data_IF_438309683138
#
_entry.id   IF_438309683138
#
_cell.length_a   1.000
_cell.length_b   1.000
_cell.length_c   1.000
_cell.angle_alpha   90.00
_cell.angle_beta   90.00
_cell.angle_gamma   90.00
#
_symmetry.space_group_name_H-M   'P 1'
#
loop_
_entity.id
_entity.type
_entity.pdbx_description
1 polymer ?
#
# COMPACT_ATOMS: atom_id res chain seq x y z
N UNK A 1 -52.04 2.55 5.35
CA UNK A 1 -51.58 2.40 6.81
C UNK A 1 -50.56 0.46 6.10
N UNK A 2 -49.55 0.88 5.98
CA UNK A 2 -48.42 0.43 5.35
C UNK A 2 -47.51 -0.53 6.70
N UNK A 3 -47.82 -1.55 6.72
CA UNK A 3 -46.86 -2.49 8.20
C UNK A 3 -45.47 -2.50 7.06
N UNK A 4 -44.58 -1.76 8.41
CA UNK A 4 -42.81 -1.82 7.75
C UNK A 4 -42.10 -3.51 8.84
N UNK A 5 -41.85 -4.61 7.45
CA UNK A 5 -41.51 -5.29 8.01
C UNK A 5 -39.67 -5.22 8.33
N UNK A 6 -39.38 -5.40 10.14
CA UNK A 6 -37.87 -5.49 10.37
C UNK A 6 -37.33 -6.64 9.54
N UNK A 7 -36.20 -6.29 9.17
CA UNK A 7 -34.57 -7.42 8.68
C UNK A 7 -34.73 -8.21 9.85
N UNK A 8 -34.49 -9.45 9.70
CA UNK A 8 -34.20 -10.56 11.38
C UNK A 8 -32.75 -10.51 11.13
N UNK A 9 -32.38 -10.60 13.08
CA UNK A 9 -31.14 -11.11 13.67
C UNK A 9 -30.87 -11.99 13.22
N UNK A 10 -28.97 -12.00 12.76
CA UNK A 10 -28.50 -13.56 12.57
C UNK A 10 -27.69 -13.89 13.45
N UNK A 11 -27.82 -15.04 14.03
CA UNK A 11 -27.30 -15.42 15.67
C UNK A 11 -25.93 -15.70 15.38
N UNK A 12 -25.31 -15.65 16.11
CA UNK A 12 -23.97 -15.65 16.43
C UNK A 12 -22.99 -17.10 16.50
N UNK A 13 -22.48 -18.03 16.21
CA UNK A 13 -21.68 -18.84 16.09
C UNK A 13 -21.36 -19.48 17.62
N UNK A 14 -21.54 -20.46 17.55
CA UNK A 14 -21.47 -21.75 18.83
C UNK A 14 -19.94 -21.89 18.95
N UNK A 15 -18.85 -21.43 20.28
CA UNK A 15 -17.51 -21.62 20.63
C UNK A 15 -17.47 -23.29 20.65
N UNK A 16 -16.31 -23.80 20.10
CA UNK A 16 -16.11 -25.31 21.24
C UNK A 16 -15.02 -24.90 21.68
N UNK A 17 -14.67 -25.84 23.27
CA UNK A 17 -13.63 -25.58 24.21
C UNK A 17 -12.51 -26.26 23.39
N UNK A 18 -11.44 -25.87 23.14
CA UNK A 18 -9.79 -26.39 23.35
C UNK A 18 -9.39 -26.49 24.88
N UNK A 19 -8.93 -28.02 25.17
CA UNK A 19 -8.20 -27.87 26.30
C UNK A 19 -6.74 -27.86 26.40
N UNK A 20 -5.72 -27.41 27.29
CA UNK A 20 -4.58 -27.41 27.41
C UNK A 20 -4.18 -28.67 27.95
N UNK A 21 -2.90 -28.92 27.21
CA UNK A 21 -1.77 -30.04 27.65
C UNK A 21 -0.65 -29.24 28.07
N UNK A 22 -0.15 -29.12 29.04
CA UNK A 22 1.08 -29.00 29.97
C UNK A 22 1.94 -29.92 30.42
N UNK A 23 3.27 -30.21 29.82
CA UNK A 23 4.41 -30.94 30.97
C UNK A 23 5.14 -29.89 31.71
N UNK A 24 5.77 -30.50 32.50
CA UNK A 24 6.44 -29.97 33.57
C UNK A 24 7.84 -29.27 33.67
N UNK A 25 8.21 -28.62 34.65
CA UNK A 25 9.32 -27.95 34.88
C UNK A 25 10.41 -29.09 35.20
N UNK A 26 11.36 -28.86 35.27
CA UNK A 26 12.47 -29.42 35.93
C UNK A 26 13.74 -29.00 36.30
N UNK A 27 14.75 -28.39 37.12
CA UNK A 27 15.17 -27.89 38.16
C UNK A 27 16.66 -27.64 37.88
N UNK A 28 17.67 -26.66 37.91
CA UNK A 28 18.82 -26.51 39.09
C UNK A 28 20.38 -25.59 38.42
N UNK A 29 20.71 -24.11 38.87
CA UNK A 29 21.93 -24.13 39.23
C UNK A 29 23.07 -24.15 37.99
N UNK A 30 23.97 -22.81 38.04
CA UNK A 30 25.21 -22.57 38.70
C UNK A 30 26.04 -21.44 38.51
N UNK A 31 26.36 -20.73 39.36
CA UNK A 31 26.81 -19.64 39.14
C UNK A 31 29.02 -19.86 38.94
N UNK A 32 29.18 -18.99 38.42
CA UNK A 32 30.80 -18.21 38.72
C UNK A 32 32.08 -18.70 38.10
N UNK A 33 33.17 -17.84 37.93
CA UNK A 33 34.02 -17.02 36.87
C UNK A 33 35.04 -17.12 36.68
N UNK A 34 36.04 -15.77 36.31
CA UNK A 34 36.63 -15.77 34.98
C UNK A 34 38.08 -16.21 34.80
N UNK A 35 38.80 -16.50 33.86
CA UNK A 35 40.26 -15.41 34.12
C UNK A 35 40.23 -14.66 33.07
N UNK A 36 41.04 -13.16 33.02
CA UNK A 36 41.80 -12.16 32.41
C UNK A 36 43.19 -12.69 31.61
N UNK A 37 43.41 -12.27 30.32
CA UNK A 37 44.96 -12.05 30.46
C UNK A 37 45.32 -11.69 28.99
N UNK A 38 45.38 -10.80 28.37
CA UNK A 38 46.68 -10.24 27.00
C UNK A 38 46.70 -10.85 26.24
N UNK A 39 46.01 -9.54 24.90
CA UNK A 39 45.39 -10.23 23.54
C UNK A 39 45.88 -8.69 22.81
N UNK A 40 47.08 -7.94 23.12
CA UNK A 40 47.19 -6.34 22.18
C UNK A 40 47.54 -6.98 20.67
N UNK A 41 47.66 -8.51 20.40
CA UNK A 41 48.55 -8.69 19.11
C UNK A 41 47.61 -9.22 18.08
N UNK A 42 46.17 -9.38 18.35
CA UNK A 42 45.32 -9.68 16.97
C UNK A 42 44.44 -9.09 16.30
N UNK A 43 44.81 -7.66 16.37
CA UNK A 43 43.71 -6.63 15.47
C UNK A 43 44.02 -6.55 14.35
N UNK A 44 43.76 -6.43 13.41
CA UNK A 44 43.96 -5.86 12.16
C UNK A 44 44.40 -4.56 12.26
N UNK A 45 45.70 -4.20 11.22
CA UNK A 45 45.79 -3.08 11.16
C UNK A 45 45.20 -1.74 10.94
N UNK A 46 44.22 -1.68 10.20
CA UNK A 46 43.44 -0.81 10.30
C UNK A 46 42.60 -0.71 11.67
N UNK A 47 42.32 -1.12 12.78
CA UNK A 47 41.86 -0.88 13.74
C UNK A 47 42.57 -0.40 15.05
N UNK A 48 43.90 -0.44 14.48
CA UNK A 48 44.87 -0.29 16.01
C UNK A 48 44.85 0.95 15.77
N UNK A 49 44.59 2.10 15.20
CA UNK A 49 44.59 3.71 14.72
C UNK A 49 43.35 4.08 15.78
N UNK A 50 42.47 3.42 16.51
CA UNK A 50 41.26 4.14 17.26
C UNK A 50 41.31 3.16 18.43
N UNK A 51 42.33 2.91 19.22
CA UNK A 51 42.59 2.39 20.51
C UNK A 51 42.48 3.73 21.16
N UNK A 52 42.88 4.78 20.62
CA UNK A 52 43.69 6.43 20.74
C UNK A 52 42.42 7.06 21.45
N UNK A 53 40.91 6.84 21.05
CA UNK A 53 39.80 7.57 21.04
C UNK A 53 39.23 7.00 22.23
N UNK A 54 39.66 6.42 22.93
CA UNK A 54 39.10 6.28 24.51
C UNK A 54 38.00 4.66 24.12
N UNK A 55 38.11 4.53 23.09
CA UNK A 55 37.12 3.00 23.30
C UNK A 55 38.30 1.81 23.58
N UNK A 56 38.13 0.45 24.66
CA UNK A 56 38.99 0.34 25.41
C UNK A 56 38.40 -1.47 24.19
N UNK A 57 39.90 -1.88 24.47
CA UNK A 57 39.99 -3.45 23.66
C UNK A 57 38.99 -4.25 23.71
N UNK A 58 38.17 -3.98 25.01
CA UNK A 58 37.04 -5.12 25.76
C UNK A 58 35.44 -4.44 24.84
N UNK A 59 35.73 -3.06 24.35
CA UNK A 59 34.45 -2.91 23.90
C UNK A 59 34.36 -2.72 22.30
N UNK A 60 36.09 -3.01 21.40
CA UNK A 60 36.12 -2.95 19.85
C UNK A 60 35.71 -4.72 20.12
N UNK A 61 36.32 -5.61 21.06
CA UNK A 61 35.83 -7.33 21.22
C UNK A 61 34.75 -7.35 21.19
N UNK A 62 33.64 -6.76 22.51
CA UNK A 62 32.77 -6.61 22.54
C UNK A 62 31.75 -6.56 21.59
N UNK A 63 31.89 -5.55 20.28
CA UNK A 63 31.19 -5.05 19.34
C UNK A 63 31.46 -5.94 18.40
N UNK A 64 32.66 -6.22 18.30
CA UNK A 64 32.76 -7.63 17.11
C UNK A 64 31.99 -9.04 17.72
N UNK A 65 32.32 -9.30 18.76
CA UNK A 65 31.61 -10.49 19.13
C UNK A 65 29.53 -10.69 19.07
N UNK A 66 29.44 -9.19 19.33
CA UNK A 66 28.34 -9.05 19.09
C UNK A 66 27.48 -9.08 17.74
N UNK A 67 28.37 -8.72 16.58
CA UNK A 67 28.05 -8.90 15.13
C UNK A 67 28.61 -10.20 14.80
N UNK A 68 29.30 -10.71 15.21
CA UNK A 68 29.94 -12.09 14.88
C UNK A 68 29.22 -13.53 15.49
N UNK A 69 28.42 -13.07 16.92
CA UNK A 69 27.30 -14.23 17.51
C UNK A 69 25.97 -13.48 16.89
N UNK A 70 25.63 -12.11 16.18
CA UNK A 70 24.44 -11.83 15.33
C UNK A 70 24.71 -12.16 14.07
N UNK A 71 25.63 -13.08 13.98
CA UNK A 71 25.79 -13.95 12.14
C UNK A 71 25.91 -15.38 11.90
N UNK A 72 25.98 -15.94 13.68
CA UNK A 72 26.09 -17.18 13.34
C UNK A 72 25.38 -17.97 13.31
N UNK A 73 25.20 -19.18 12.27
CA UNK A 73 23.98 -19.81 11.54
C UNK A 73 22.89 -20.54 12.27
N UNK A 74 21.73 -20.45 12.25
CA UNK A 74 21.44 -20.90 13.70
C UNK A 74 21.16 -22.39 13.56
N UNK A 75 21.83 -22.91 14.52
CA UNK A 75 21.73 -24.31 15.06
C UNK A 75 20.52 -24.63 15.47
N UNK A 76 19.50 -24.94 14.90
CA UNK A 76 18.39 -25.78 15.20
C UNK A 76 17.72 -25.31 16.56
N UNK A 77 16.57 -24.63 16.04
CA UNK A 77 15.51 -24.85 17.06
C UNK A 77 15.07 -23.40 17.42
N UNK A 78 13.52 -22.80 16.90
CA UNK A 78 12.73 -22.22 16.76
C UNK A 78 12.94 -20.27 17.35
N UNK A 79 13.65 -19.96 17.37
CA UNK A 79 13.56 -18.46 17.88
C UNK A 79 13.78 -17.77 16.85
N UNK A 80 12.80 -16.71 16.28
CA UNK A 80 13.02 -15.45 15.65
C UNK A 80 14.06 -15.20 16.38
N UNK A 81 15.83 -14.30 15.29
CA UNK A 81 16.74 -13.94 15.62
C UNK A 81 15.99 -12.07 15.91
N UNK A 82 15.94 -12.13 17.50
CA UNK A 82 15.60 -10.83 17.78
C UNK A 82 17.07 -9.45 17.21
N UNK A 83 16.81 -9.22 15.92
CA UNK A 83 18.11 -8.15 16.13
C UNK A 83 18.29 -7.24 17.01
N UNK A 84 19.38 -6.98 17.54
CA UNK A 84 19.55 -6.23 18.30
C UNK A 84 19.46 -4.68 17.68
N UNK A 85 18.72 -4.09 18.76
CA UNK A 85 18.14 -2.69 18.48
C UNK A 85 19.14 -1.44 19.47
N UNK A 86 20.23 -1.10 18.29
CA UNK A 86 21.23 -0.03 18.61
C UNK A 86 20.34 1.14 18.91
N UNK A 87 20.68 1.99 19.72
CA UNK A 87 20.11 3.50 19.51
C UNK A 87 20.34 3.98 18.43
N UNK A 88 19.80 4.89 17.98
CA UNK A 88 19.63 5.70 17.15
C UNK A 88 21.19 6.76 17.13
N UNK A 89 21.60 6.84 18.05
CA UNK A 89 23.12 7.36 18.22
C UNK A 89 23.77 6.92 17.94
N UNK A 90 24.05 5.50 18.19
CA UNK A 90 25.00 4.58 17.67
C UNK A 90 24.88 4.70 16.03
N UNK A 91 23.78 4.40 15.82
CA UNK A 91 23.33 4.01 14.24
C UNK A 91 24.06 4.91 13.64
N UNK A 92 23.53 6.40 14.22
CA UNK A 92 24.24 6.89 12.95
C UNK A 92 25.86 7.31 13.66
N UNK A 93 26.25 7.55 14.33
CA UNK A 93 27.95 7.53 15.17
C UNK A 93 28.77 6.37 14.35
N UNK A 94 28.05 4.99 13.77
CA UNK A 94 28.67 4.02 13.04
C UNK A 94 28.66 4.17 11.69
N UNK A 95 27.31 5.14 11.13
CA UNK A 95 27.51 5.70 9.91
C UNK A 95 28.94 6.61 9.28
N UNK A 96 29.12 6.99 10.41
CA UNK A 96 30.13 7.99 10.30
C UNK A 96 31.87 7.59 10.04
N UNK A 97 31.89 5.88 10.84
CA UNK A 97 32.54 5.01 10.64
C UNK A 97 33.05 4.18 10.07
N UNK A 98 31.71 3.74 9.22
CA UNK A 98 31.95 2.66 8.52
C UNK A 98 31.53 2.86 7.23
N UNK A 99 31.93 2.66 5.95
CA UNK A 99 31.83 2.76 4.87
C UNK A 99 30.40 2.54 4.28
N UNK A 100 29.56 3.19 4.34
CA UNK A 100 28.34 3.01 4.23
C UNK A 100 27.45 1.87 3.03
N UNK A 101 28.26 1.40 2.41
CA UNK A 101 28.63 0.19 1.19
C UNK A 101 28.25 -1.23 2.47
N UNK A 102 28.92 -0.65 3.75
CA UNK A 102 28.69 -2.03 4.61
C UNK A 102 27.23 -2.11 5.35
N UNK A 103 26.80 -0.86 5.69
CA UNK A 103 25.06 -0.82 5.92
C UNK A 103 24.37 -0.44 5.31
N UNK A 104 24.40 -0.36 3.64
CA UNK A 104 23.72 -0.47 2.45
C UNK A 104 23.80 -1.68 1.95
N UNK A 105 24.50 -2.84 2.32
CA UNK A 105 23.73 -4.22 2.25
C UNK A 105 22.27 -4.62 2.67
N UNK A 106 21.93 -3.15 3.83
CA UNK A 106 20.52 -3.26 3.73
C UNK A 106 20.09 -1.78 2.80
N UNK A 107 19.94 -2.71 1.85
CA UNK A 107 18.93 -1.76 0.79
C UNK A 107 17.85 -1.33 0.95
N UNK A 108 17.89 -0.14 1.66
CA UNK A 108 16.56 1.02 1.83
C UNK A 108 16.05 1.26 0.34
N UNK A 109 15.16 0.77 0.11
CA UNK A 109 13.98 0.48 -1.22
C UNK A 109 12.99 1.62 -0.59
N UNK A 110 13.39 2.73 -0.85
CA UNK A 110 12.79 4.14 -0.67
C UNK A 110 12.18 4.21 -1.97
N UNK A 111 10.68 4.40 -1.32
CA UNK A 111 9.73 4.94 -2.97
C UNK A 111 8.91 6.02 -2.42
N UNK A 112 8.28 7.16 -3.19
CA UNK A 112 7.75 8.06 -3.25
C UNK A 112 6.48 7.69 -3.81
N UNK A 113 5.08 7.70 -3.48
CA UNK A 113 3.93 7.37 -3.72
C UNK A 113 2.88 8.61 -3.85
N UNK A 114 2.92 9.33 -5.17
CA UNK A 114 1.93 9.97 -5.16
C UNK A 114 0.59 9.92 -5.40
N UNK A 115 -0.73 10.50 -4.64
CA UNK A 115 -2.34 10.07 -4.85
C UNK A 115 -2.46 11.15 -5.45
N UNK A 116 -3.16 10.40 -6.53
CA UNK A 116 -4.14 11.87 -7.87
C UNK A 116 -5.64 11.86 -7.49
N UNK A 117 -6.10 11.52 -6.21
CA UNK A 117 -7.51 11.37 -5.73
C UNK A 117 -8.15 10.73 -5.72
N UNK A 118 -9.49 10.92 -5.26
CA UNK A 118 -10.32 9.45 -5.63
C UNK A 118 -10.81 9.57 -6.73
N UNK A 119 -11.79 8.48 -7.09
CA UNK A 119 -12.74 8.63 -7.79
C UNK A 119 -14.03 9.05 -8.56
N UNK A 120 -14.31 9.52 -6.96
CA UNK A 120 -15.44 10.71 -7.04
C UNK A 120 -15.20 11.79 -7.29
N UNK A 121 -13.87 12.37 -7.49
CA UNK A 121 -13.55 13.70 -8.55
C UNK A 121 -14.01 13.91 -9.91
N UNK A 122 -14.40 14.89 -9.64
CA UNK A 122 -15.46 15.11 -11.46
C UNK A 122 -14.06 14.75 -12.96
N UNK A 123 -12.71 14.71 -12.52
CA UNK A 123 -11.84 14.48 -13.44
C UNK A 123 -11.56 13.23 -13.79
N UNK A 124 -11.86 12.33 -12.70
CA UNK A 124 -11.68 10.78 -12.03
C UNK A 124 -12.89 10.54 -12.49
N UNK A 125 -13.99 10.38 -12.26
CA UNK A 125 -15.63 9.67 -12.13
C UNK A 125 -15.68 9.56 -13.53
N UNK A 126 -15.44 10.03 -14.63
CA UNK A 126 -15.99 9.56 -15.98
C UNK A 126 -14.69 8.39 -16.46
N UNK A 127 -13.42 8.02 -15.81
CA UNK A 127 -12.82 6.89 -15.88
C UNK A 127 -13.48 5.68 -15.32
N UNK A 128 -12.79 4.48 -16.42
CA UNK A 128 -13.54 3.27 -15.74
C UNK A 128 -12.43 2.86 -15.05
N UNK A 129 -13.08 1.87 -14.24
CA UNK A 129 -11.97 1.09 -13.27
C UNK A 129 -10.74 0.86 -13.14
N UNK A 130 -10.55 0.38 -14.39
CA UNK A 130 -9.06 0.12 -15.07
C UNK A 130 -8.03 1.10 -15.04
N UNK A 131 -8.49 2.30 -16.21
CA UNK A 131 -7.79 3.73 -16.61
C UNK A 131 -8.22 4.42 -15.21
N UNK A 132 -8.83 3.94 -14.14
CA UNK A 132 -8.51 4.62 -12.44
C UNK A 132 -7.56 4.22 -11.89
N UNK A 133 -7.41 2.95 -11.81
CA UNK A 133 -6.72 2.38 -10.63
C UNK A 133 -4.97 2.23 -11.55
N UNK A 134 -5.09 2.29 -13.28
CA UNK A 134 -3.51 2.74 -13.66
C UNK A 134 -3.15 3.85 -13.26
N UNK A 135 -3.62 5.00 -12.83
CA UNK A 135 -3.19 6.41 -13.32
C UNK A 135 -3.36 7.00 -11.57
N UNK A 136 -4.06 6.46 -10.76
CA UNK A 136 -4.47 6.98 -9.10
C UNK A 136 -3.05 7.23 -8.49
N UNK A 137 -2.44 6.37 -8.97
CA UNK A 137 -0.85 6.48 -7.60
C UNK A 137 -0.37 6.63 -8.44
N UNK A 138 0.62 7.68 -7.94
CA UNK A 138 2.18 8.21 -8.96
C UNK A 138 3.42 7.02 -7.93
N UNK A 139 4.07 6.00 -8.58
CA UNK A 139 5.18 5.88 -8.16
C UNK A 139 6.38 6.31 -8.18
N UNK A 140 7.85 6.60 -7.94
CA UNK A 140 8.42 7.62 -7.80
C UNK A 140 9.40 6.72 -6.88
N UNK A 141 10.93 6.39 -8.26
CA UNK A 141 11.69 5.29 -7.27
C UNK A 141 13.23 6.41 -7.01
N UNK A 142 14.04 5.62 -6.20
CA UNK A 142 15.38 6.78 -5.96
C UNK A 142 16.13 6.23 -6.84
N UNK A 143 16.66 7.43 -7.71
CA UNK A 143 18.02 8.07 -8.38
C UNK A 143 19.12 7.82 -7.61
N UNK A 144 19.32 8.87 -7.09
CA UNK A 144 20.59 9.29 -6.46
C UNK A 144 20.58 10.61 -5.49
N UNK A 145 21.49 11.27 -4.73
CA UNK A 145 21.44 12.05 -4.07
C UNK A 145 22.06 13.21 -4.93
N UNK A 146 21.65 14.26 -4.93
CA UNK A 146 21.82 15.82 -5.86
C UNK A 146 23.20 16.19 -5.05
N UNK A 147 24.36 16.42 -6.16
CA UNK A 147 25.41 17.10 -6.01
C UNK A 147 25.19 18.73 -5.86
N UNK A 148 25.62 19.37 -5.10
CA UNK A 148 25.70 20.97 -4.97
C UNK A 148 25.64 21.28 -6.00
N UNK A 149 25.54 21.83 -7.41
CA UNK A 149 25.74 22.62 -8.46
C UNK A 149 25.97 24.48 -7.61
N UNK A 150 27.42 24.15 -7.46
CA UNK A 150 27.63 25.30 -7.38
C UNK A 150 28.98 25.39 -6.67
N UNK A 151 30.34 24.47 -6.27
CA UNK A 151 31.44 24.63 -5.39
C UNK A 151 32.00 24.24 -6.88
N UNK A 152 32.82 25.33 -7.28
CA UNK A 152 33.94 25.38 -8.17
C UNK A 152 35.09 24.01 -7.71
N UNK A 153 35.09 23.44 -9.43
CA UNK A 153 35.93 22.06 -9.43
C UNK A 153 37.39 22.14 -8.54
N UNK A 154 37.66 22.78 -8.16
CA UNK A 154 38.95 22.90 -7.03
C UNK A 154 39.04 22.45 -5.87
N UNK A 155 38.16 22.03 -5.41
CA UNK A 155 37.66 21.24 -3.64
C UNK A 155 36.76 20.02 -3.76
N UNK A 156 36.40 19.44 -4.98
CA UNK A 156 35.27 18.34 -5.11
C UNK A 156 35.97 17.22 -4.29
N UNK A 157 37.63 16.99 -4.20
CA UNK A 157 38.30 15.28 -3.59
C UNK A 157 37.48 14.95 -2.60
N UNK A 158 37.23 15.52 -1.70
CA UNK A 158 36.77 15.07 0.01
C UNK A 158 34.94 14.88 0.49
N UNK A 159 34.11 15.32 -0.38
CA UNK A 159 32.97 15.64 0.25
C UNK A 159 32.10 14.12 0.56
N UNK A 160 31.66 13.19 1.67
CA UNK A 160 31.29 12.58 1.30
C UNK A 160 29.80 12.34 1.00
N UNK A 161 29.41 11.51 0.45
CA UNK A 161 28.10 11.19 -0.62
C UNK A 161 26.95 11.95 0.03
N UNK A 162 26.67 11.46 1.29
CA UNK A 162 25.93 12.10 2.27
C UNK A 162 25.79 13.58 2.49
N UNK A 163 26.64 14.36 2.39
CA UNK A 163 26.63 15.45 2.99
C UNK A 163 25.58 16.24 2.43
N UNK A 164 24.98 15.72 0.92
CA UNK A 164 24.02 16.65 -0.03
C UNK A 164 22.46 16.57 0.95
N UNK A 165 22.27 17.59 0.62
CA UNK A 165 20.75 18.17 1.36
C UNK A 165 19.57 17.53 0.44
N UNK A 166 19.81 16.94 -0.93
CA UNK A 166 18.52 16.48 -1.71
C UNK A 166 18.80 15.20 -2.35
N UNK A 167 17.84 14.67 -2.55
CA UNK A 167 17.20 13.23 -3.13
C UNK A 167 16.77 13.30 -4.40
N UNK A 168 16.81 12.79 -5.91
CA UNK A 168 16.20 13.34 -6.54
C UNK A 168 15.67 11.71 -6.63
N UNK A 169 14.50 11.51 -7.00
CA UNK A 169 13.39 10.25 -7.60
C UNK A 169 12.97 10.50 -8.58
N UNK A 170 12.30 9.49 -9.67
CA UNK A 170 11.87 9.20 -10.75
C UNK A 170 10.64 9.03 -10.81
N UNK A 171 9.92 9.58 -11.14
CA UNK A 171 8.38 8.93 -11.76
C UNK A 171 8.48 7.72 -12.52
N UNK A 172 7.70 6.57 -12.75
CA UNK A 172 7.67 5.42 -13.58
C UNK A 172 7.47 5.70 -14.85
N UNK A 173 8.02 5.31 -15.93
CA UNK A 173 7.59 5.60 -17.15
C UNK A 173 6.12 5.18 -17.54
N UNK A 174 6.07 4.02 -16.79
CA UNK A 174 4.75 3.19 -16.87
C UNK A 174 3.32 4.22 -16.28
N UNK A 175 3.18 4.72 -15.53
CA UNK A 175 2.46 5.70 -15.64
C UNK A 175 2.31 6.37 -16.21
N UNK A 176 3.23 7.05 -16.85
CA UNK A 176 3.53 8.43 -17.86
C UNK A 176 2.44 7.62 -19.53
N UNK A 177 2.64 6.19 -19.63
CA UNK A 177 2.27 5.42 -20.84
C UNK A 177 0.65 5.49 -20.35
N UNK A 178 0.62 4.90 -19.14
CA UNK A 178 -0.89 4.52 -18.78
C UNK A 178 -1.66 6.16 -18.60
N UNK A 179 -1.19 7.32 -18.17
CA UNK A 179 -1.65 8.54 -18.33
C UNK A 179 -2.02 8.95 -19.50
N UNK A 180 -0.95 8.77 -20.81
CA UNK A 180 -1.34 9.21 -22.05
C UNK A 180 -2.37 8.18 -22.31
N UNK A 181 -2.71 7.18 -22.42
CA UNK A 181 -3.64 6.59 -23.00
C UNK A 181 -5.00 6.90 -22.05
N UNK A 182 -4.95 7.04 -21.10
CA UNK A 182 -6.34 7.39 -20.76
C UNK A 182 -6.40 9.32 -21.42
N UNK A 183 -5.68 9.75 -21.34
CA UNK A 183 -5.65 11.20 -21.80
C UNK A 183 -6.50 11.27 -23.38
N UNK A 184 -5.90 9.79 -24.31
CA UNK A 184 -5.95 10.26 -26.02
C UNK A 184 -5.23 11.11 -26.41
N UNK A 185 -3.91 10.87 -25.79
CA UNK A 185 -3.31 11.89 -25.83
C UNK A 185 -1.97 11.46 -26.79
N UNK A 186 -2.12 11.32 -28.12
CA UNK A 186 -0.89 10.67 -29.40
C UNK A 186 0.21 11.60 -29.37
N UNK A 187 0.63 12.39 -28.38
CA UNK A 187 1.81 13.23 -28.57
C UNK A 187 3.64 12.39 -28.07
N UNK A 188 4.48 12.65 -29.21
CA UNK A 188 5.68 12.32 -29.12
C UNK A 188 6.30 12.71 -27.29
N UNK A 189 7.30 11.42 -26.83
CA UNK A 189 7.60 11.48 -25.64
C UNK A 189 8.60 12.85 -25.25
N UNK A 190 7.75 13.73 -24.80
CA UNK A 190 8.71 14.59 -24.15
C UNK A 190 8.01 15.60 -23.81
N UNK A 191 6.57 15.75 -24.07
CA UNK A 191 5.79 17.17 -23.40
C UNK A 191 4.57 17.23 -23.00
N UNK A 192 4.25 16.27 -22.34
CA UNK A 192 3.25 15.59 -22.29
C UNK A 192 2.34 16.33 -21.10
N UNK A 193 2.96 17.20 -20.45
CA UNK A 193 1.85 18.07 -19.68
C UNK A 193 1.53 19.25 -19.71
N UNK A 194 2.21 19.90 -21.17
CA UNK A 194 1.88 21.59 -21.79
C UNK A 194 0.69 21.46 -22.53
N UNK A 195 0.67 19.86 -22.76
CA UNK A 195 -0.56 19.38 -23.50
C UNK A 195 -2.16 18.99 -23.07
N UNK A 196 -1.89 19.09 -21.56
CA UNK A 196 -2.82 18.46 -20.68
C UNK A 196 -4.17 19.06 -20.72
N UNK A 197 -5.18 18.75 -20.95
CA UNK A 197 -6.57 19.15 -20.90
C UNK A 197 -7.04 20.07 -18.84
N UNK A 198 -7.20 20.95 -19.15
CA UNK A 198 -7.35 21.80 -18.30
C UNK A 198 -7.50 21.70 -16.94
N UNK A 199 -8.77 20.47 -16.82
CA UNK A 199 -9.24 19.79 -15.80
C UNK A 199 -8.35 18.91 -15.24
N UNK A 200 -7.39 18.55 -15.61
CA UNK A 200 -6.25 17.47 -15.05
C UNK A 200 -5.29 18.86 -14.38
N UNK A 201 -4.89 20.01 -15.01
CA UNK A 201 -4.16 20.87 -14.17
C UNK A 201 -4.46 20.99 -12.63
N UNK A 202 -5.58 21.06 -12.54
CA UNK A 202 -5.89 21.26 -10.63
C UNK A 202 -5.35 19.87 -10.01
N UNK A 203 -5.39 18.87 -10.37
CA UNK A 203 -5.21 17.53 -9.74
C UNK A 203 -3.47 17.52 -10.20
N UNK A 204 -2.81 18.00 -11.17
CA UNK A 204 -1.29 17.49 -11.28
C UNK A 204 -0.54 19.15 -10.66
N UNK A 205 -1.28 20.33 -10.52
CA UNK A 205 -0.84 21.32 -9.71
C UNK A 205 -0.78 21.10 -8.68
N UNK A 206 -2.21 20.35 -7.93
CA UNK A 206 -1.81 20.18 -6.48
C UNK A 206 -1.05 19.05 -5.66
N UNK A 207 -0.25 18.17 -6.71
CA UNK A 207 1.17 17.34 -6.43
C UNK A 207 2.25 17.76 -6.82
N UNK A 208 2.19 18.59 -7.11
CA UNK A 208 3.27 19.95 -7.59
C UNK A 208 3.62 20.83 -6.25
N UNK A 209 2.29 21.24 -5.73
CA UNK A 209 2.40 22.17 -4.59
C UNK A 209 2.23 23.35 -5.16
N UNK A 210 1.10 23.95 -6.23
CA UNK A 210 1.12 24.76 -6.92
C UNK A 210 -0.14 25.41 -6.60
N UNK A 211 -1.16 24.85 -5.98
CA UNK A 211 -2.24 24.87 -5.56
C UNK A 211 -2.82 24.84 -4.18
N UNK A 212 -3.51 26.02 -3.48
CA UNK A 212 -3.76 25.51 -1.94
C UNK A 212 -4.89 24.09 -1.92
N UNK A 213 -4.60 23.42 -1.54
CA UNK A 213 -5.76 22.27 -1.31
C UNK A 213 -6.50 22.48 -0.11
N UNK A 214 -8.04 21.39 -0.03
CA UNK A 214 -8.57 21.45 1.38
C UNK A 214 -7.28 20.67 2.32
N UNK A 215 -7.61 20.94 3.69
CA UNK A 215 -6.99 20.38 4.74
C UNK A 215 -6.92 18.90 4.85
N UNK A 216 -5.46 18.07 5.11
CA UNK A 216 -5.72 16.84 5.25
C UNK A 216 -5.70 15.80 4.41
N UNK A 217 -5.64 16.44 2.81
CA UNK A 217 -6.08 15.63 1.65
C UNK A 217 -4.36 14.91 1.58
N UNK A 218 -4.79 13.44 0.95
CA UNK A 218 -3.34 13.03 1.41
C UNK A 218 -2.28 12.93 -0.50
N UNK A 219 -1.41 13.36 -0.32
CA UNK A 219 -0.74 13.93 -1.74
C UNK A 219 0.47 12.82 -2.19
N UNK A 220 1.03 13.01 -0.93
CA UNK A 220 2.48 11.71 -1.12
C UNK A 220 2.83 11.21 0.20
N UNK A 221 2.87 9.80 -0.40
CA UNK A 221 3.47 8.81 0.70
C UNK A 221 5.12 8.53 0.37
N UNK A 222 5.80 8.50 1.47
CA UNK A 222 6.82 7.39 1.43
C UNK A 222 6.46 5.84 2.00
N UNK A 223 7.34 5.40 0.96
CA UNK A 223 7.21 3.81 1.46
C UNK A 223 8.64 3.88 1.74
N UNK A 224 8.99 2.69 2.62
CA UNK A 224 10.39 2.48 2.84
C UNK A 224 10.41 1.41 3.67
N UNK A 225 10.70 -0.23 3.12
CA UNK A 225 10.25 -1.64 3.30
C UNK A 225 8.67 -1.18 3.36
N UNK A 226 8.86 -2.37 3.93
CA UNK A 226 7.24 -2.67 4.37
C UNK A 226 6.09 -1.32 5.33
N UNK A 227 6.93 -0.61 5.55
CA UNK A 227 6.27 1.00 6.26
C UNK A 227 5.97 1.94 4.93
N UNK A 228 4.90 2.56 5.35
CA UNK A 228 4.11 3.45 4.37
C UNK A 228 3.60 4.48 5.31
N UNK A 229 3.57 5.90 5.58
CA UNK A 229 3.23 6.75 5.71
C UNK A 229 2.87 7.97 4.84
N UNK A 230 2.09 8.75 5.27
CA UNK A 230 1.66 10.16 4.11
C UNK A 230 3.25 11.03 4.78
N UNK A 231 3.42 11.84 3.59
CA UNK A 231 4.54 13.09 3.43
C UNK A 231 4.03 14.04 4.62
N UNK A 232 4.31 14.54 5.98
CA UNK A 232 3.66 15.39 6.36
C UNK A 232 4.34 16.51 5.68
N UNK A 233 3.56 17.29 4.72
CA UNK A 233 4.20 18.65 4.30
C UNK A 233 3.04 19.67 5.41
N UNK A 234 4.04 20.74 6.10
CA UNK A 234 3.59 21.44 6.59
C UNK A 234 3.22 22.80 5.89
N UNK A 235 2.28 22.70 5.66
CA UNK A 235 1.41 23.35 4.53
C UNK A 235 1.88 24.84 4.29
N UNK A 236 2.14 25.34 5.84
CA UNK A 236 2.16 26.47 5.26
C UNK A 236 3.46 27.10 7.11
N UNK A 237 3.84 26.31 7.18
CA UNK A 237 4.80 26.69 8.64
C UNK A 237 6.41 27.20 7.43
N UNK A 238 6.58 28.36 7.89
CA UNK A 238 7.46 28.60 6.48
C UNK A 238 8.89 28.87 7.46
N UNK A 239 8.89 27.94 8.10
CA UNK A 239 10.47 27.77 9.08
C UNK A 239 10.55 26.14 8.86
N UNK A 240 9.78 25.06 8.44
CA UNK A 240 9.70 23.88 7.96
C UNK A 240 9.25 23.31 6.67
N UNK A 241 9.67 23.85 5.83
CA UNK A 241 9.59 23.86 4.50
C UNK A 241 10.50 22.47 4.23
N UNK A 242 9.99 21.65 4.15
CA UNK A 242 10.25 19.85 3.79
C UNK A 242 10.62 20.76 2.51
N UNK A 243 11.79 20.73 2.14
CA UNK A 243 12.42 21.33 0.40
C UNK A 243 12.03 20.46 -0.50
N UNK A 244 11.05 20.39 -1.08
CA UNK A 244 10.15 19.20 -1.96
C UNK A 244 9.65 19.91 -3.08
N UNK A 245 10.05 19.82 -4.00
CA UNK A 245 10.21 20.11 -5.03
C UNK A 245 9.88 19.30 -6.40
N UNK A 246 8.46 19.26 -7.04
CA UNK A 246 8.55 17.89 -8.28
C UNK A 246 8.33 19.19 -9.39
N UNK A 247 8.97 18.01 -10.23
CA UNK A 247 9.03 18.59 -11.38
C UNK A 247 8.29 17.15 -12.21
N UNK A 248 6.73 17.22 -12.50
CA UNK A 248 6.27 16.76 -13.16
C UNK A 248 6.77 16.14 -14.50
N UNK A 249 6.97 17.14 -15.38
CA UNK A 249 7.35 17.70 -16.89
C UNK A 249 8.67 17.05 -16.96
N UNK A 250 9.64 16.26 -16.18
CA UNK A 250 10.72 15.53 -16.33
C UNK A 250 10.77 14.31 -15.49
N UNK A 251 9.32 14.58 -14.83
CA UNK A 251 9.37 13.15 -13.66
C UNK A 251 9.94 13.61 -12.81
N UNK A 252 11.11 14.26 -12.62
CA UNK A 252 11.50 14.16 -11.30
C UNK A 252 11.23 14.86 -10.20
N UNK A 253 11.20 14.16 -9.04
CA UNK A 253 11.00 14.69 -7.81
C UNK A 253 12.58 15.24 -6.92
N UNK A 254 12.27 16.38 -6.62
CA UNK A 254 13.90 16.64 -5.44
C UNK A 254 13.17 16.78 -4.15
N UNK A 255 13.70 16.11 -3.11
CA UNK A 255 13.33 16.32 -1.80
C UNK A 255 14.34 16.36 -0.89
N UNK A 256 14.21 16.93 0.64
CA UNK A 256 15.06 17.02 1.61
C UNK A 256 15.22 15.91 2.62
N UNK A 257 15.88 14.74 1.59
CA UNK A 257 16.16 13.10 2.25
C UNK A 257 16.34 13.14 3.59
N UNK A 258 17.11 13.75 3.87
CA UNK A 258 17.54 13.46 5.63
C UNK A 258 16.61 13.92 6.41
N UNK A 259 15.53 15.45 6.33
CA UNK A 259 14.78 15.77 7.27
C UNK A 259 13.38 14.93 6.93
N UNK A 260 13.54 14.42 5.75
CA UNK A 260 12.35 13.37 5.49
C UNK A 260 12.04 11.69 5.93
N UNK A 261 13.43 11.51 6.05
CA UNK A 261 13.71 10.05 6.74
C UNK A 261 13.55 10.44 8.57
N UNK A 262 14.09 10.71 9.08
CA UNK A 262 14.41 11.45 10.35
C UNK A 262 12.62 11.54 10.58
N UNK A 263 12.11 12.10 9.91
CA UNK A 263 10.86 12.31 10.55
C UNK A 263 9.23 11.05 10.23
N UNK A 264 10.03 10.59 8.80
CA UNK A 264 9.31 9.13 8.66
C UNK A 264 9.51 8.03 10.42
N UNK A 265 10.79 8.08 10.43
CA UNK A 265 11.62 7.04 11.46
C UNK A 265 10.84 7.30 12.38
N UNK A 266 10.71 8.45 13.05
CA UNK A 266 10.15 9.72 14.64
C UNK A 266 8.67 8.95 14.48
N UNK A 267 8.10 9.09 13.42
CA UNK A 267 6.21 8.64 13.20
C UNK A 267 5.99 7.03 13.08
N UNK A 268 7.06 6.28 12.53
CA UNK A 268 6.77 5.11 12.38
C UNK A 268 6.66 4.06 14.04
N UNK A 269 8.17 5.20 14.52
CA UNK A 269 8.57 4.72 16.14
C UNK A 269 7.10 4.78 17.02
N UNK A 270 6.75 6.35 17.14
CA UNK A 270 5.48 6.53 17.66
C UNK A 270 3.99 5.65 17.35
N UNK A 271 4.06 5.65 15.81
CA UNK A 271 2.76 5.01 15.72
C UNK A 271 3.21 3.21 15.92
N UNK A 272 4.25 2.64 15.93
CA UNK A 272 4.68 1.36 16.80
C UNK A 272 4.31 1.67 18.26
N UNK A 273 4.92 2.42 18.93
CA UNK A 273 4.40 2.42 20.43
C UNK A 273 2.89 2.48 21.00
N UNK A 274 2.55 3.36 19.84
CA UNK A 274 0.99 3.73 20.19
C UNK A 274 -0.07 2.48 19.61
N UNK A 275 0.27 1.37 19.10
CA UNK A 275 -0.18 0.25 18.51
C UNK A 275 0.02 -0.32 19.98
N UNK A 276 1.42 -0.75 20.26
CA UNK A 276 1.30 -1.61 21.81
C UNK A 276 0.80 -1.15 22.94
N UNK A 277 0.81 0.46 23.50
CA UNK A 277 -0.23 1.14 24.53
C UNK A 277 -1.82 1.20 23.75
N UNK A 278 -1.90 0.81 23.02
CA UNK A 278 -3.75 0.38 22.66
C UNK A 278 -4.43 -1.07 22.26
N UNK A 279 -3.40 -1.97 22.41
CA UNK A 279 -3.69 -3.48 21.93
C UNK A 279 -4.75 -3.87 22.79
N UNK A 280 -4.84 -3.60 24.09
CA UNK A 280 -6.20 -3.61 25.10
C UNK A 280 -7.22 -2.82 24.87
N UNK A 281 -6.96 -1.37 24.32
CA UNK A 281 -8.34 -0.62 23.71
C UNK A 281 -9.85 -1.01 22.98
N UNK A 282 -10.54 -0.29 23.52
CA UNK A 282 -12.03 -1.18 22.31
C UNK A 282 -11.28 0.02 20.68
N UNK A 283 -12.09 -0.56 19.82
CA UNK A 283 -11.21 0.25 18.64
C UNK A 283 -12.26 0.44 17.58
N UNK A 284 -12.82 2.08 17.13
CA UNK A 284 -14.13 2.18 16.55
C UNK A 284 -13.89 1.88 15.21
N UNK A 285 -12.79 1.52 14.53
CA UNK A 285 -12.84 1.13 13.19
C UNK A 285 -11.67 -0.08 13.28
N UNK A 286 -10.28 -0.09 13.25
CA UNK A 286 -9.29 -1.61 13.74
C UNK A 286 -8.04 -0.90 14.33
N UNK A 287 -7.54 -1.59 15.14
CA UNK A 287 -6.70 -1.36 16.01
C UNK A 287 -5.19 -0.49 14.77
N UNK A 288 -5.07 -1.11 13.84
CA UNK A 288 -4.21 -0.77 13.14
C UNK A 288 -4.66 0.96 12.57
N UNK A 289 -5.88 0.63 12.37
CA UNK A 289 -6.64 2.01 11.46
C UNK A 289 -6.61 2.96 12.53
N UNK A 290 -7.58 3.00 13.88
CA UNK A 290 -7.46 3.81 14.68
C UNK A 290 -5.92 4.43 15.26
N UNK A 291 -5.05 3.51 15.62
CA UNK A 291 -3.80 4.24 15.77
C UNK A 291 -2.57 5.07 14.54
N UNK A 292 -3.20 4.89 12.90
CA UNK A 292 -2.52 5.56 12.06
C UNK A 292 -3.56 6.90 12.16
N UNK A 293 -4.46 6.62 12.34
CA UNK A 293 -5.77 7.95 12.47
C UNK A 293 -5.48 9.05 13.10
N UNK A 294 -4.96 8.17 14.56
CA UNK A 294 -4.91 8.68 15.72
C UNK A 294 -3.38 9.70 15.68
N UNK A 295 -1.87 9.46 15.16
CA UNK A 295 -1.28 9.76 14.64
C UNK A 295 -1.23 10.57 13.75
N UNK A 296 -2.06 10.29 12.72
CA UNK A 296 -2.06 11.51 11.40
C UNK A 296 -2.78 12.76 12.01
N UNK A 297 -3.75 12.42 12.44
CA UNK A 297 -4.41 13.85 13.49
C UNK A 297 -4.01 14.34 14.11
N UNK A 298 -3.28 14.03 15.22
CA UNK A 298 -2.35 14.52 15.80
C UNK A 298 -1.08 15.98 15.27
N UNK A 299 -0.49 14.90 13.68
CA UNK A 299 0.54 15.63 13.30
C UNK A 299 -0.71 16.92 12.21
N UNK A 300 -1.77 16.75 11.96
CA UNK A 300 -2.52 17.70 11.32
C UNK A 300 -2.41 18.62 12.36
N UNK A 301 -2.96 18.47 13.54
CA UNK A 301 -3.10 19.25 14.61
C UNK A 301 -2.06 20.04 14.51
N UNK A 302 -0.83 19.50 14.50
CA UNK A 302 0.09 20.42 15.37
C UNK A 302 0.80 21.44 14.08
N UNK A 303 0.28 20.94 12.83
CA UNK A 303 0.20 21.84 11.47
C UNK A 303 -0.19 22.72 11.51
N UNK A 304 -1.46 23.05 12.43
CA UNK A 304 -2.61 24.14 12.57
C UNK A 304 -1.97 25.12 14.12
N UNK A 305 -1.12 24.64 14.68
CA UNK A 305 -0.77 25.49 15.88
C UNK A 305 -0.08 27.05 15.37
N UNK A 306 -0.91 27.79 15.61
CA UNK A 306 -0.36 29.33 15.18
C UNK A 306 0.83 29.66 16.06
N UNK A 307 1.77 29.92 14.43
CA UNK A 307 2.99 31.11 15.21
C UNK A 307 2.94 32.16 15.39
N UNK A 308 3.71 32.79 16.07
CA UNK A 308 3.95 34.34 16.06
C UNK A 308 3.41 35.10 15.36
N UNK A 309 4.11 34.66 13.60
CA UNK A 309 3.78 35.45 12.52
C UNK A 309 2.89 35.06 11.77
N UNK A 310 1.78 33.94 12.28
CA UNK A 310 0.54 33.60 11.33
C UNK A 310 -0.31 34.85 11.62
N UNK A 311 -0.62 35.43 10.26
CA UNK A 311 -1.73 36.17 9.87
C UNK A 311 -3.62 36.37 10.70
N UNK A 312 -3.96 36.86 10.87
CA UNK A 312 -5.55 37.06 11.79
C UNK A 312 -6.36 36.15 10.91
N UNK A 313 -6.34 36.21 9.54
CA UNK A 313 -7.29 35.19 8.60
C UNK A 313 -7.12 34.31 8.57
N UNK A 314 -5.76 34.28 8.62
CA UNK A 314 -5.41 32.79 8.73
C UNK A 314 -5.55 32.10 10.03
N UNK A 315 -5.41 32.38 11.05
CA UNK A 315 -5.86 32.19 12.36
C UNK A 315 -7.00 31.85 12.71
N UNK A 316 -8.08 32.38 11.80
CA UNK A 316 -9.38 32.34 12.10
C UNK A 316 -9.71 31.07 10.55
N UNK A 317 -8.83 30.42 10.17
CA UNK A 317 -9.25 29.33 9.52
C UNK A 317 -8.47 28.09 9.90
N UNK A 318 -7.59 28.52 10.07
CA UNK A 318 -7.03 27.38 11.29
C UNK A 318 -7.79 26.78 12.18
N UNK A 319 -8.15 27.89 13.31
CA UNK A 319 -9.50 27.70 14.08
C UNK A 319 -10.46 26.45 13.82
N UNK A 320 -11.06 27.43 12.71
CA UNK A 320 -12.30 26.56 12.05
C UNK A 320 -11.38 25.39 11.75
N UNK A 321 -10.48 24.65 11.06
CA UNK A 321 -10.20 23.66 11.06
C UNK A 321 -9.94 22.99 12.08
N UNK A 322 -9.37 23.19 13.10
CA UNK A 322 -9.71 22.75 14.35
C UNK A 322 -10.69 22.03 15.30
N UNK A 323 -11.80 23.10 14.92
CA UNK A 323 -13.17 22.98 15.12
C UNK A 323 -13.85 21.92 14.56
N UNK A 324 -13.13 22.06 12.54
CA UNK A 324 -13.83 20.48 12.36
C UNK A 324 -13.36 19.21 12.38
N UNK A 325 -12.42 19.01 13.08
CA UNK A 325 -11.17 18.01 13.53
C UNK A 325 -11.33 17.13 14.84
N UNK A 326 -12.16 18.15 15.83
CA UNK A 326 -12.97 18.02 16.79
C UNK A 326 -14.30 17.07 16.47
N UNK A 327 -15.03 17.38 15.47
CA UNK A 327 -15.88 16.79 14.78
C UNK A 327 -15.81 15.38 14.20
N UNK A 328 -14.92 14.99 14.05
CA UNK A 328 -14.61 13.63 13.30
C UNK A 328 -14.73 12.53 14.39
N UNK A 329 -15.41 11.60 13.28
CA UNK A 329 -15.24 9.95 14.59
C UNK A 329 -14.52 9.92 16.06
N UNK A 330 -14.83 9.60 16.96
CA UNK A 330 -13.74 9.23 17.74
C UNK A 330 -12.82 8.02 17.99
N UNK A 331 -11.74 7.88 18.10
CA UNK A 331 -11.20 7.00 18.17
C UNK A 331 -10.89 6.11 19.50
N UNK A 332 -10.80 4.59 19.21
CA UNK A 332 -10.48 3.94 20.25
C UNK A 332 -11.96 3.52 21.16
N UNK A 333 -13.29 3.40 20.29
CA UNK A 333 -14.09 3.35 21.03
C UNK A 333 -15.51 2.96 20.39
N UNK A 334 -16.31 3.49 20.53
CA UNK A 334 -17.72 3.14 19.40
C UNK A 334 -18.20 4.07 19.42
N UNK A 335 -18.24 4.31 17.85
CA UNK A 335 -18.53 5.81 17.17
C UNK A 335 -19.99 6.14 17.46
N UNK A 336 -20.13 7.44 17.73
CA UNK A 336 -21.45 8.17 18.34
C UNK A 336 -22.72 8.00 16.95
N UNK A 337 -23.81 8.42 17.03
CA UNK A 337 -24.89 8.31 15.96
C UNK A 337 -24.61 9.32 14.54
N UNK A 338 -24.58 8.99 13.46
CA UNK A 338 -23.90 9.88 12.47
C UNK A 338 -24.08 11.43 12.04
N UNK A 339 -22.59 12.32 12.32
CA UNK A 339 -22.12 13.00 11.52
C UNK A 339 -21.35 12.78 10.65
N UNK A 340 -21.62 12.97 9.15
CA UNK A 340 -20.22 12.97 8.44
C UNK A 340 -20.19 13.87 7.98
N UNK A 341 -18.96 14.45 8.15
CA UNK A 341 -18.15 16.06 8.17
C UNK A 341 -17.33 16.22 6.43
N UNK A 342 -17.18 16.60 5.99
CA UNK A 342 -16.30 16.35 4.65
C UNK A 342 -14.74 15.74 5.06
N UNK A 343 -14.62 16.36 6.28
CA UNK A 343 -13.27 16.16 6.87
C UNK A 343 -13.26 14.52 7.30
N UNK A 344 -13.97 13.93 7.43
CA UNK A 344 -14.25 12.80 7.59
C UNK A 344 -14.22 11.91 6.25
N UNK A 345 -14.43 12.13 5.32
CA UNK A 345 -14.59 11.66 3.84
C UNK A 345 -12.89 11.69 3.38
N UNK A 346 -12.04 12.99 3.65
CA UNK A 346 -10.91 13.31 3.51
C UNK A 346 -10.13 12.63 4.35
N UNK A 347 -10.39 12.07 5.68
CA UNK A 347 -10.02 11.22 6.56
C UNK A 347 -9.62 9.62 6.02
N UNK A 348 -10.95 9.42 5.71
CA UNK A 348 -11.79 7.81 5.55
C UNK A 348 -10.62 7.51 3.97
N UNK A 349 -10.90 8.35 2.93
CA UNK A 349 -10.62 8.18 2.02
C UNK A 349 -8.52 8.24 1.89
N UNK A 350 -7.68 8.97 2.55
CA UNK A 350 -6.83 9.00 2.70
C UNK A 350 -5.97 7.56 3.80
N UNK A 351 -6.86 7.38 4.92
CA UNK A 351 -6.71 5.99 5.88
C UNK A 351 -6.40 5.24 4.67
N UNK A 352 -8.18 5.04 4.01
CA UNK A 352 -7.88 3.63 2.80
C UNK A 352 -6.82 3.14 2.29
N UNK A 353 -6.27 4.41 1.55
CA UNK A 353 -5.57 4.55 0.86
C UNK A 353 -4.11 4.45 1.74
N UNK A 354 -3.58 4.54 2.51
CA UNK A 354 -2.66 4.03 3.15
C UNK A 354 -2.64 2.84 4.02
N UNK A 355 -3.62 2.24 4.23
CA UNK A 355 -3.83 0.82 4.62
C UNK A 355 -3.53 -0.11 3.60
N UNK A 356 -3.84 0.19 2.49
CA UNK A 356 -3.69 -0.45 1.38
C UNK A 356 -2.26 -0.16 0.88
N UNK A 357 -1.78 0.28 0.69
CA UNK A 357 -0.14 0.59 0.34
C UNK A 357 0.48 -0.15 1.69
N UNK A 358 0.33 0.31 2.94
CA UNK A 358 0.58 -0.27 3.57
C UNK A 358 0.72 -2.26 3.74
N UNK A 359 -0.57 -2.70 3.08
CA UNK A 359 -1.07 -4.08 3.10
C UNK A 359 0.22 -4.52 1.72
N UNK A 360 0.02 -3.60 1.01
CA UNK A 360 1.16 -4.17 -0.47
C UNK A 360 2.16 -3.84 -0.07
N UNK A 361 2.71 -2.96 0.66
CA UNK A 361 4.13 -3.06 1.13
C UNK A 361 4.32 -4.08 2.10
N UNK A 362 3.69 -4.78 2.92
CA UNK A 362 4.03 -5.94 3.91
C UNK A 362 4.20 -7.46 2.76
N UNK A 363 3.12 -7.30 1.66
CA UNK A 363 3.52 -8.43 1.07
C UNK A 363 4.42 -8.89 0.20
N UNK A 364 5.13 -9.84 0.01
CA UNK A 364 5.97 -10.59 -0.74
C UNK A 364 5.97 -10.61 -2.10
N UNK A 365 6.66 -10.33 -2.99
CA UNK A 365 6.59 -10.71 -4.29
C UNK A 365 6.06 -11.70 -4.75
N UNK A 366 6.20 -12.83 -4.22
CA UNK A 366 5.77 -14.05 -4.54
C UNK A 366 4.37 -14.21 -4.18
N UNK A 367 3.87 -13.56 -2.76
CA UNK A 367 2.62 -13.19 -3.03
C UNK A 367 1.60 -12.24 -3.40
N UNK A 368 1.78 -11.16 -3.89
CA UNK A 368 1.38 -10.40 -4.63
C UNK A 368 1.12 -11.11 -6.18
N UNK A 369 2.26 -11.81 -7.27
CA UNK A 369 1.68 -12.37 -7.72
C UNK A 369 0.84 -13.65 -7.84
N UNK A 370 0.78 -14.12 -6.86
CA UNK A 370 -0.11 -15.01 -6.33
C UNK A 370 -2.15 -14.12 -6.18
N UNK A 371 -1.76 -13.95 -5.72
CA UNK A 371 -2.83 -12.97 -5.67
C UNK A 371 -3.83 -12.05 -6.78
N UNK A 372 -2.43 -11.89 -7.89
CA UNK A 372 -2.83 -10.98 -9.39
C UNK A 372 -3.09 -12.31 -10.10
N UNK A 373 -2.60 -13.42 -10.14
CA UNK A 373 -2.79 -14.80 -10.84
C UNK A 373 -4.17 -15.31 -9.84
N UNK A 374 -4.15 -15.28 -9.08
CA UNK A 374 -5.67 -15.76 -8.35
C UNK A 374 -6.85 -14.85 -9.19
N UNK A 375 -6.66 -13.16 -8.97
CA UNK A 375 -7.02 -12.29 -10.02
C UNK A 375 -7.79 -12.86 -11.49
N UNK A 376 -6.67 -12.72 -11.99
CA UNK A 376 -6.70 -13.22 -13.68
C UNK A 376 -7.53 -14.50 -13.86
N UNK A 377 -7.55 -15.74 -13.06
CA UNK A 377 -8.16 -16.97 -13.18
C UNK A 377 -9.27 -16.42 -12.53
N UNK A 378 -9.56 -15.87 -11.92
CA UNK A 378 -11.10 -15.32 -11.28
C UNK A 378 -11.56 -14.70 -12.64
N UNK A 379 -11.08 -13.89 -13.07
CA UNK A 379 -11.69 -13.23 -14.11
C UNK A 379 -12.15 -13.72 -15.93
N UNK A 380 -10.84 -15.04 -15.31
CA UNK A 380 -11.34 -15.91 -16.99
C UNK A 380 -12.64 -16.63 -16.57
N UNK A 381 -12.58 -16.87 -14.98
CA UNK A 381 -13.75 -18.21 -14.85
C UNK A 381 -14.96 -17.15 -15.27
N UNK A 382 -14.92 -15.91 -14.41
CA UNK A 382 -16.24 -14.86 -15.12
C UNK A 382 -16.82 -14.62 -16.13
N UNK A 383 -15.45 -14.50 -17.22
CA UNK A 383 -15.76 -14.20 -18.94
C UNK A 383 -16.37 -15.53 -19.16
N UNK A 384 -15.97 -16.53 -18.79
CA UNK A 384 -16.25 -18.34 -19.29
C UNK A 384 -17.74 -18.43 -19.26
N UNK A 385 -17.90 -18.01 -18.03
CA UNK A 385 -19.43 -18.83 -17.02
C UNK A 385 -20.22 -17.62 -18.03
N UNK A 386 -20.26 -16.37 -18.64
CA UNK A 386 -20.51 -15.16 -18.91
C UNK A 386 -21.10 -15.51 -20.65
N UNK A 387 -19.78 -16.46 -21.15
CA UNK A 387 -20.07 -16.76 -22.29
C UNK A 387 -21.02 -18.62 -22.13
N UNK A 388 -20.79 -18.92 -21.36
CA UNK A 388 -21.89 -20.16 -21.17
C UNK A 388 -23.24 -19.60 -20.84
N UNK A 389 -23.58 -18.62 -20.37
CA UNK A 389 -24.56 -17.88 -19.95
C UNK A 389 -25.37 -17.61 -21.26
N UNK A 390 -24.37 -16.67 -22.27
CA UNK A 390 -24.96 -16.22 -23.54
C UNK A 390 -25.75 -17.57 -24.50
N UNK A 391 -24.64 -18.17 -24.54
CA UNK A 391 -24.90 -19.78 -25.36
C UNK A 391 -26.39 -20.79 -24.92
N UNK A 392 -26.07 -20.60 -23.13
CA UNK A 392 -27.44 -21.20 -23.09
C UNK A 392 -28.95 -20.28 -23.31
N UNK A 393 -28.47 -19.12 -23.43
CA UNK A 393 -29.72 -17.86 -23.38
C UNK A 393 -29.60 -17.98 -25.01
N UNK A 394 -28.94 -17.88 -25.81
CA UNK A 394 -29.21 -18.64 -26.82
C UNK A 394 -29.93 -19.76 -27.10
N UNK A 395 -29.56 -20.60 -26.87
CA UNK A 395 -30.16 -22.18 -27.04
C UNK A 395 -31.47 -22.51 -26.37
N UNK A 396 -31.83 -21.54 -25.19
CA UNK A 396 -33.12 -21.39 -24.77
C UNK A 396 -33.83 -20.50 -25.37
N UNK A 397 -33.12 -19.65 -26.73
CA UNK A 397 -34.46 -18.57 -27.55
C UNK A 397 -35.13 -19.65 -28.25
N UNK A 398 -34.59 -20.16 -28.99
CA UNK A 398 -34.65 -21.43 -29.93
C UNK A 398 -36.15 -22.38 -29.06
N UNK A 399 -35.69 -22.90 -28.23
CA UNK A 399 -37.02 -23.74 -27.71
C UNK A 399 -38.03 -22.49 -26.55
N UNK A 400 -38.08 -21.56 -26.40
CA UNK A 400 -38.83 -20.87 -25.90
C UNK A 400 -40.73 -20.36 -27.13
N UNK A 401 -40.84 -21.26 -26.67
CA UNK A 401 -42.96 -21.00 -27.34
C UNK A 401 -43.42 -19.87 -26.24
N UNK A 402 -43.82 -19.29 -27.14
CA UNK A 402 -44.91 -18.38 -26.03
C UNK A 402 -45.90 -18.84 -25.50
N UNK A 403 -45.54 -18.93 -23.79
CA UNK A 403 -45.95 -18.98 -22.34
C UNK A 403 -45.56 -20.20 -21.50
N UNK A 404 -44.42 -20.55 -22.26
CA UNK A 404 -43.23 -21.05 -21.21
C UNK A 404 -41.90 -20.25 -21.13
N UNK A 405 -41.46 -19.91 -19.88
CA UNK A 405 -40.52 -19.28 -19.97
C UNK A 405 -40.21 -19.92 -18.42
N UNK A 406 -39.08 -21.00 -18.03
CA UNK A 406 -38.27 -21.56 -17.23
C UNK A 406 -37.03 -20.77 -17.42
N UNK A 407 -37.18 -19.60 -16.24
CA UNK A 407 -36.22 -18.70 -15.99
C UNK A 407 -34.87 -19.91 -14.97
N UNK A 408 -33.98 -20.63 -15.66
CA UNK A 408 -32.97 -21.04 -14.74
C UNK A 408 -32.01 -20.24 -14.75
N UNK A 409 -31.85 -19.14 -13.51
CA UNK A 409 -31.03 -18.32 -13.07
C UNK A 409 -29.77 -18.87 -12.62
N UNK A 410 -28.77 -18.84 -13.99
CA UNK A 410 -27.70 -18.61 -13.73
C UNK A 410 -27.13 -17.48 -13.11
N UNK A 411 -27.81 -16.22 -13.56
CA UNK A 411 -26.87 -14.90 -12.97
C UNK A 411 -26.74 -14.49 -11.58
N UNK A 412 -27.24 -15.09 -10.40
CA UNK A 412 -26.95 -14.59 -9.07
C UNK A 412 -25.30 -15.16 -8.74
N UNK A 413 -24.55 -16.02 -9.52
CA UNK A 413 -23.10 -16.38 -9.28
C UNK A 413 -22.82 -15.06 -9.82
N UNK A 414 -22.83 -14.76 -10.98
CA UNK A 414 -22.12 -13.65 -11.99
C UNK A 414 -22.28 -12.15 -11.39
N UNK A 415 -23.86 -11.85 -10.94
CA UNK A 415 -23.90 -10.59 -10.74
C UNK A 415 -23.33 -10.12 -9.46
N UNK A 416 -22.79 -11.08 -8.40
CA UNK A 416 -21.83 -10.57 -7.13
C UNK A 416 -20.63 -9.98 -7.52
N UNK A 417 -20.20 -10.36 -9.04
CA UNK A 417 -18.86 -9.90 -9.20
C UNK A 417 -18.26 -8.16 -9.74
N UNK A 418 -19.51 -7.79 -10.02
CA UNK A 418 -19.68 -6.09 -10.08
C UNK A 418 -19.39 -5.36 -8.91
N UNK A 419 -18.85 -5.86 -7.88
CA UNK A 419 -18.65 -5.32 -6.12
C UNK A 419 -17.59 -5.34 -5.99
N UNK A 420 -16.72 -6.40 -6.41
CA UNK A 420 -15.32 -7.19 -6.42
C UNK A 420 -14.23 -5.89 -6.93
N UNK A 421 -13.37 -5.48 -5.70
CA UNK A 421 -12.12 -4.48 -6.27
C UNK A 421 -11.36 -5.37 -7.28
N UNK A 422 -11.10 -4.44 -8.05
CA UNK A 422 -10.08 -4.55 -9.10
C UNK A 422 -8.57 -4.99 -8.33
N UNK A 423 -8.60 -4.33 -7.48
CA UNK A 423 -7.09 -4.57 -7.50
C UNK A 423 -7.14 -5.57 -5.92
N UNK A 424 -6.53 -6.59 -5.85
CA UNK A 424 -6.38 -8.13 -5.05
C UNK A 424 -6.24 -7.92 -4.13
N UNK A 425 -4.93 -6.62 -3.40
CA UNK A 425 -4.49 -6.50 -1.90
C UNK A 425 -6.21 -6.08 -1.63
N UNK A 426 -6.94 -5.21 -1.90
CA UNK A 426 -7.75 -4.66 -1.56
C UNK A 426 -8.82 -5.96 -1.13
N UNK A 427 -8.76 -7.05 -1.38
CA UNK A 427 -10.08 -7.78 -0.89
C UNK A 427 -9.52 -8.51 0.62
N UNK A 428 -10.74 -8.62 1.15
CA UNK A 428 -10.57 -9.02 2.60
C UNK A 428 -10.13 -10.10 2.79
N UNK A 429 -9.70 -11.26 3.42
CA UNK A 429 -9.37 -12.16 3.98
C UNK A 429 -10.63 -13.02 3.60
N UNK A 430 -11.83 -12.67 3.92
CA UNK A 430 -13.03 -13.77 3.75
C UNK A 430 -13.07 -13.50 2.05
N UNK A 431 -13.30 -12.10 1.39
CA UNK A 431 -13.78 -12.39 0.30
C UNK A 431 -12.00 -13.02 -0.48
N UNK A 432 -11.35 -13.16 0.14
CA UNK A 432 -9.77 -13.78 -0.81
C UNK A 432 -10.32 -15.32 -0.88
N UNK A 433 -10.57 -16.05 0.79
CA UNK A 433 -10.51 -17.12 0.81
C UNK A 433 -11.79 -18.08 0.03
N UNK A 434 -12.95 -16.96 -0.49
CA UNK A 434 -14.05 -17.19 -0.97
C UNK A 434 -13.65 -17.35 -2.71
N UNK A 435 -13.28 -16.62 -2.82
CA UNK A 435 -12.47 -16.80 -4.47
C UNK A 435 -11.89 -17.69 -4.79
N UNK A 436 -10.73 -17.68 -3.71
CA UNK A 436 -9.71 -19.08 -3.68
C UNK A 436 -10.70 -20.80 -4.07
N UNK A 437 -11.56 -20.22 -2.60
CA UNK A 437 -12.91 -21.94 -3.17
C UNK A 437 -13.52 -21.85 -4.09
N UNK A 438 -13.64 -20.42 -4.89
CA UNK A 438 -15.02 -20.86 -6.27
C UNK A 438 -13.52 -21.53 -7.46
N UNK A 439 -12.41 -21.13 -7.45
CA UNK A 439 -11.33 -20.87 -8.72
C UNK A 439 -11.14 -22.28 -8.31
N UNK A 440 -10.94 -23.09 -7.11
CA UNK A 440 -10.36 -24.40 -7.06
C UNK A 440 -11.72 -25.49 -7.59
N UNK A 441 -12.74 -24.93 -6.99
CA UNK A 441 -14.08 -25.18 -7.74
C UNK A 441 -14.40 -25.62 -9.12
N UNK A 442 -14.09 -24.41 -10.09
CA UNK A 442 -14.47 -24.69 -11.15
C UNK A 442 -13.08 -25.12 -11.47
N UNK A 443 -12.10 -24.95 -10.78
CA UNK A 443 -11.21 -25.94 -12.15
C UNK A 443 -11.47 -27.25 -11.46
N UNK A 444 -11.78 -28.00 -10.91
CA UNK A 444 -12.08 -29.13 -10.44
C UNK A 444 -13.48 -29.48 -11.76
N UNK A 445 -14.51 -28.45 -12.07
CA UNK A 445 -15.33 -28.76 -12.79
C UNK A 445 -15.31 -28.37 -14.89
N UNK A 446 -13.94 -27.89 -14.48
CA UNK A 446 -13.34 -27.11 -16.02
C UNK A 446 -13.73 -27.67 -17.14
N UNK A 447 -13.72 -29.18 -17.26
CA UNK A 447 -13.73 -30.22 -18.20
C UNK A 447 -15.17 -30.41 -18.52
N UNK A 448 -15.83 -30.58 -17.31
CA UNK A 448 -17.17 -31.20 -17.70
C UNK A 448 -18.02 -29.26 -18.00
N UNK A 449 -17.83 -28.78 -17.60
CA UNK A 449 -18.51 -26.91 -18.26
C UNK A 449 -18.08 -26.95 -19.51
N UNK A 450 -16.74 -27.48 -20.18
CA UNK A 450 -16.15 -27.35 -21.49
C UNK A 450 -16.87 -27.93 -22.47
N UNK A 451 -17.42 -29.75 -21.55
CA UNK A 451 -18.22 -30.19 -22.32
C UNK A 451 -19.68 -30.27 -22.38
N UNK A 452 -20.23 -28.86 -21.25
CA UNK A 452 -21.59 -28.77 -21.56
C UNK A 452 -21.63 -27.29 -22.50
N UNK A 453 -20.66 -26.87 -22.80
CA UNK A 453 -20.60 -25.57 -23.68
C UNK A 453 -20.59 -26.24 -24.84
N UNK A 454 -19.79 -26.95 -25.52
CA UNK A 454 -19.75 -27.98 -26.38
C UNK A 454 -21.16 -27.88 -27.30
N UNK A 455 -21.46 -29.01 -26.17
CA UNK A 455 -23.09 -29.63 -26.10
C UNK A 455 -23.78 -28.53 -26.80
N UNK A 456 -24.11 -27.65 -26.06
CA UNK A 456 -25.08 -26.25 -26.30
C UNK A 456 -24.93 -25.68 -27.54
N UNK A 457 -23.73 -24.89 -28.46
CA UNK A 457 -23.06 -24.76 -29.41
C UNK A 457 -23.29 -25.57 -29.96
N UNK A 458 -22.75 -26.94 -30.42
CA UNK A 458 -23.59 -28.00 -31.35
C UNK A 458 -24.85 -28.34 -31.71
N UNK A 459 -25.92 -27.86 -30.16
CA UNK A 459 -27.59 -27.68 -30.09
C UNK A 459 -27.86 -26.94 -31.01
N UNK A 460 -27.49 -25.44 -30.34
CA UNK A 460 -27.55 -24.48 -31.55
C UNK A 460 -27.60 -24.33 -32.83
N UNK A 461 -26.28 -25.12 -32.88
CA UNK A 461 -25.97 -24.97 -35.07
C UNK A 461 -27.28 -26.09 -35.36
N UNK A 462 -27.59 -27.12 -34.49
CA UNK A 462 -28.83 -28.00 -35.07
C UNK A 462 -29.98 -27.65 -35.00
N UNK A 463 -30.19 -26.42 -34.42
CA UNK A 463 -31.75 -25.96 -34.17
C UNK A 463 -31.57 -24.88 -35.01
N UNK A 464 -30.18 -24.37 -35.50
CA UNK A 464 -30.63 -23.07 -36.30
C UNK A 464 -30.26 -23.82 -37.98
N UNK A 465 -29.85 -24.57 -38.15
CA UNK A 465 -30.20 -25.48 -39.26
C UNK A 465 -31.62 -25.07 -40.28
N UNK A 466 -31.14 -24.58 -41.41
CA UNK A 466 -32.79 -24.22 -42.19
C UNK A 466 -33.72 -25.22 -42.06
N UNK A 467 -35.07 -24.92 -42.33
CA UNK A 467 -36.29 -25.72 -42.45
C UNK A 467 -35.93 -26.66 -43.61
N UNK A 468 -35.41 -25.80 -44.69
CA UNK A 468 -35.52 -26.34 -46.42
C UNK A 468 -33.97 -27.02 -46.27
N UNK A 469 -33.60 -27.31 -45.71
CA UNK A 469 -32.26 -28.33 -45.82
C UNK A 469 -32.23 -29.62 -46.04
N UNK A 470 -33.62 -30.10 -45.12
CA UNK A 470 -34.44 -31.73 -45.75
C UNK A 470 -34.91 -31.79 -47.06
N UNK A 471 -36.30 -30.81 -47.34
CA UNK A 471 -36.27 -30.80 -48.99
C UNK A 471 -35.63 -31.14 -50.03
N UNK A 472 -34.01 -30.69 -50.17
CA UNK A 472 -33.67 -30.57 -51.11
C UNK A 472 -33.08 -32.49 -51.28
N UNK A 473 -33.42 -33.32 -50.57
CA UNK A 473 -33.36 -34.15 -50.76
C UNK A 473 -34.67 -34.91 -51.41
N UNK A 474 -34.47 -34.72 -52.57
CA UNK A 474 -35.06 -35.09 -53.75
C UNK A 474 -34.84 -36.35 -53.62
N UNK A 475 -34.92 -37.86 -52.92
CA UNK A 475 -35.09 -38.78 -53.52
C UNK A 475 -35.59 -39.35 -54.50
N UNK A 476 -34.85 -39.35 -55.69
CA UNK A 476 -35.13 -40.44 -56.52
C UNK A 476 -35.13 -41.90 -56.13
N UNK A 477 -36.52 -42.53 -55.52
CA UNK A 477 -36.69 -43.78 -55.42
C UNK A 477 -38.09 -44.41 -56.19
#
# INVERSE_FOLDING_TARGET
MSQSQSPGRFSAPVKLPYLPCTPPIDSARSEAPPPSSNATDALPSYLRRHIQLGFTHDDVAALISSIDSSQAPPSSSNGNPTLAHLPAELLLQVLEHVPVDYVLDWRLRTQLVGYMGRRSEPVMQDLDEEEYESIHLIEADFIRVEEEEGETTCQQEKRPIWSSKHAVFKIKDEWYRAFRDVNGLETEPGDTINHVEREWDGVLGRLAFLQEEDFGQLRWCIRLDHAVLDLDFPVHKAGLHLDFDTNLHTGSIRVAWKAMLVRFLRTERALRVLMEQKRDSPFTFSHHEDCLRSIRRTRLIDSLTPLPTTTPARAQRDRAILWSMRLLRPLFGTPPERHTTILNDVEDNSICVLLLLRRTAALTSTQLSYLHNLHTTYLSLESSLRSLDETYTEFKSYLSMPGFQTNILLPYAISNARGLPRNPVAWSDELRLRIECQVKRWEAQGEVLEKVRELLEGSCEAMAAPEDGFDELGSDF
#
